data_IF_633234148361
#
_entry.id   IF_633234148361
#
_cell.length_a   1.000
_cell.length_b   1.000
_cell.length_c   1.000
_cell.angle_alpha   90.00
_cell.angle_beta   90.00
_cell.angle_gamma   90.00
#
_symmetry.space_group_name_H-M   'P 1'
#
loop_
_entity.id
_entity.type
_entity.pdbx_description
1 polymer ?
#
# COMPACT_ATOMS: atom_id res chain seq x y z
N UNK A 1 33.61 11.87 -13.38
CA UNK A 1 32.77 12.72 -11.68
C UNK A 1 31.62 13.23 -12.50
N UNK A 2 30.28 12.61 -12.60
CA UNK A 2 29.99 11.96 -11.85
C UNK A 2 28.61 10.92 -12.33
N UNK A 3 28.52 9.58 -12.86
CA UNK A 3 27.65 8.87 -13.04
C UNK A 3 26.51 8.71 -12.68
N UNK A 4 25.34 9.19 -12.74
CA UNK A 4 24.33 9.36 -11.79
C UNK A 4 23.67 8.23 -11.90
N UNK A 5 24.29 6.76 -11.47
CA UNK A 5 23.02 5.65 -11.42
C UNK A 5 21.80 6.14 -10.88
N UNK A 6 20.60 6.20 -12.00
CA UNK A 6 19.71 5.54 -11.69
C UNK A 6 19.43 4.53 -11.33
N UNK A 7 19.28 4.07 -10.07
CA UNK A 7 19.04 3.09 -9.50
C UNK A 7 17.46 2.59 -10.05
N UNK A 8 17.64 1.48 -11.14
CA UNK A 8 16.26 1.69 -11.49
C UNK A 8 15.30 0.63 -10.19
N UNK A 9 14.42 0.93 -10.05
CA UNK A 9 13.59 0.40 -9.00
C UNK A 9 13.22 -0.83 -9.81
N UNK A 10 13.97 -2.08 -9.45
CA UNK A 10 14.02 -3.26 -9.25
C UNK A 10 13.43 -3.60 -8.47
N UNK A 11 12.28 -3.29 -8.01
CA UNK A 11 11.37 -3.51 -6.94
C UNK A 11 10.61 -5.04 -7.81
N UNK A 12 11.06 -5.56 -7.46
CA UNK A 12 10.40 -7.45 -7.85
C UNK A 12 11.25 -8.38 -7.10
N UNK A 13 11.32 -8.42 -5.89
CA UNK A 13 10.62 -9.82 -5.64
C UNK A 13 9.82 -9.90 -4.18
N UNK A 14 8.82 -9.57 -4.42
CA UNK A 14 7.67 -10.50 -3.44
C UNK A 14 6.91 -11.48 -3.32
N UNK A 15 8.14 -12.33 -2.62
CA UNK A 15 7.53 -13.77 -2.61
C UNK A 15 6.84 -13.44 -1.56
N UNK A 16 5.41 -13.08 -2.04
CA UNK A 16 4.04 -13.47 -1.24
C UNK A 16 3.46 -14.37 -2.19
N UNK A 17 3.16 -15.21 -2.14
CA UNK A 17 1.86 -16.04 -2.72
C UNK A 17 0.63 -15.39 -2.85
N UNK A 18 0.36 -14.22 -3.70
CA UNK A 18 -0.64 -13.54 -3.23
C UNK A 18 -2.14 -14.75 -3.99
N UNK A 19 -2.43 -14.99 -3.20
CA UNK A 19 -3.86 -15.45 -3.82
C UNK A 19 -4.29 -14.28 -3.56
N UNK A 20 -4.45 -14.30 -5.08
CA UNK A 20 -5.22 -12.92 -5.72
C UNK A 20 -7.16 -13.35 -5.44
N UNK A 21 -7.63 -13.28 -4.25
CA UNK A 21 -9.06 -13.29 -3.58
C UNK A 21 -9.41 -11.78 -4.11
N UNK A 22 -10.53 -11.90 -4.70
CA UNK A 22 -11.31 -11.00 -5.22
C UNK A 22 -11.81 -9.88 -4.28
N UNK A 23 -11.59 -9.81 -2.89
CA UNK A 23 -12.08 -9.17 -2.01
C UNK A 23 -10.60 -8.39 -1.55
N UNK A 24 -8.94 -8.94 -1.79
CA UNK A 24 -8.04 -8.31 -1.66
C UNK A 24 -7.95 -6.97 -2.53
N UNK A 25 -7.18 -6.06 -2.29
CA UNK A 25 -6.06 -4.88 -2.79
C UNK A 25 -4.87 -4.71 -1.64
N UNK A 26 -4.05 -4.51 -2.81
CA UNK A 26 -2.56 -3.71 -2.82
C UNK A 26 -2.20 -2.60 -2.99
N UNK A 27 -1.64 -2.04 -2.11
CA UNK A 27 -1.48 -0.98 -2.45
C UNK A 27 0.41 -0.26 -1.85
N UNK A 28 1.03 0.24 -2.81
CA UNK A 28 2.28 0.99 -2.75
C UNK A 28 2.21 1.97 -2.17
N UNK A 29 2.61 2.97 -0.88
CA UNK A 29 2.65 3.85 -0.71
C UNK A 29 4.00 4.67 -0.79
N UNK A 30 4.28 5.31 -1.54
CA UNK A 30 5.64 6.12 -1.47
C UNK A 30 5.76 7.54 -1.02
N UNK A 31 6.91 7.81 -0.27
CA UNK A 31 6.89 9.55 0.51
C UNK A 31 8.66 9.73 0.96
N UNK A 32 8.61 10.65 0.55
CA UNK A 32 10.58 10.93 0.72
C UNK A 32 11.12 10.95 2.32
N UNK A 33 9.71 10.60 3.54
CA UNK A 33 10.25 10.40 4.59
C UNK A 33 9.10 9.13 4.98
N UNK A 34 9.83 8.10 5.95
CA UNK A 34 8.73 7.62 6.59
C UNK A 34 7.27 7.98 7.26
N UNK A 35 7.61 9.25 8.25
CA UNK A 35 6.60 9.39 8.85
C UNK A 35 5.48 9.90 7.79
N UNK A 36 5.55 10.80 6.46
CA UNK A 36 4.75 11.10 5.80
C UNK A 36 4.14 9.57 5.49
N UNK A 37 4.97 8.62 5.06
CA UNK A 37 4.46 7.29 4.49
C UNK A 37 3.39 6.56 5.49
N UNK A 38 3.91 6.51 6.26
CA UNK A 38 2.89 6.15 7.83
C UNK A 38 1.80 6.89 7.67
N UNK A 39 1.81 8.41 7.60
CA UNK A 39 0.68 9.46 7.94
C UNK A 39 -0.02 8.75 6.49
N UNK A 40 0.29 8.75 5.26
CA UNK A 40 -0.49 8.37 4.07
C UNK A 40 -1.36 6.89 4.51
N UNK A 41 -0.58 6.20 5.17
CA UNK A 41 -0.99 4.24 5.78
C UNK A 41 -1.95 4.74 6.67
N UNK A 42 -2.07 5.48 7.30
CA UNK A 42 -3.41 5.73 8.53
C UNK A 42 -4.85 5.68 7.88
N UNK A 43 -4.12 7.10 6.36
CA UNK A 43 -5.31 7.71 5.99
C UNK A 43 -6.21 6.77 5.45
N UNK A 44 -5.06 5.74 5.02
CA UNK A 44 -5.93 4.64 4.21
C UNK A 44 -6.46 3.74 4.94
N UNK A 45 -5.76 3.17 6.52
CA UNK A 45 -6.60 2.47 7.15
C UNK A 45 -7.93 2.71 7.97
N UNK A 46 -8.07 4.37 8.27
CA UNK A 46 -8.82 4.96 8.38
C UNK A 46 -10.34 5.52 7.65
N UNK A 47 -9.68 5.00 6.05
CA UNK A 47 -10.63 4.84 4.87
C UNK A 47 -11.37 3.86 5.04
N UNK A 48 -10.56 2.57 5.02
CA UNK A 48 -10.88 1.25 5.32
C UNK A 48 -11.91 0.88 6.46
N UNK A 49 -11.93 1.33 7.35
CA UNK A 49 -12.93 1.47 8.63
C UNK A 49 -14.05 1.85 8.26
N UNK A 50 -14.34 3.03 7.70
CA UNK A 50 -15.20 4.06 7.32
C UNK A 50 -15.67 3.07 6.15
N UNK A 51 -15.14 2.43 5.81
CA UNK A 51 -16.31 1.23 4.21
C UNK A 51 -16.42 0.06 4.63
N UNK A 52 -15.68 -0.21 5.76
CA UNK A 52 -16.31 -1.91 5.96
C UNK A 52 -17.70 -1.98 6.57
N UNK A 53 -18.08 -3.00 6.32
CA UNK A 53 -18.86 -3.53 7.67
C UNK A 53 -18.42 -4.46 8.40
N UNK A 54 -17.52 -5.57 8.07
CA UNK A 54 -17.07 -6.29 9.03
C UNK A 54 -15.26 -5.58 8.99
N UNK A 55 -14.84 -5.80 10.08
CA UNK A 55 -13.11 -5.68 9.94
C UNK A 55 -12.13 -6.47 9.46
N UNK A 56 -11.60 -5.87 8.10
CA UNK A 56 -10.53 -6.10 7.02
C UNK A 56 -9.44 -6.07 8.45
N UNK A 57 -8.47 -7.45 6.75
CA UNK A 57 -7.56 -7.91 7.24
C UNK A 57 -6.62 -6.85 6.93
N UNK A 58 -5.67 -5.96 7.84
CA UNK A 58 -4.67 -5.37 6.52
C UNK A 58 -3.26 -6.07 7.03
N UNK A 59 -2.34 -6.04 6.36
CA UNK A 59 -0.69 -6.39 6.32
C UNK A 59 -0.40 -5.47 5.52
N UNK A 60 0.96 -5.25 6.62
CA UNK A 60 2.12 -4.09 5.88
C UNK A 60 3.77 -4.21 5.61
N UNK A 61 4.06 -3.77 4.69
CA UNK A 61 5.60 -4.01 4.82
C UNK A 61 6.11 -2.71 4.49
N UNK A 62 7.15 -2.36 4.92
CA UNK A 62 7.63 -1.49 4.94
C UNK A 62 9.19 -1.35 4.55
N UNK A 63 9.87 -0.84 3.27
CA UNK A 63 10.76 -0.65 2.70
C UNK A 63 11.01 0.33 2.58
N UNK A 64 12.63 0.86 3.61
CA UNK A 64 13.53 1.79 3.32
C UNK A 64 14.42 1.75 2.14
N UNK A 65 14.21 2.60 1.67
CA UNK A 65 15.29 2.85 0.01
C UNK A 65 16.00 4.59 0.02
N UNK A 66 17.26 4.41 0.29
CA UNK A 66 17.90 5.32 0.28
C UNK A 66 17.33 6.67 0.83
N UNK A 67 16.37 7.30 -0.13
CA UNK A 67 15.66 8.82 0.00
C UNK A 67 14.26 8.28 -0.14
N UNK A 68 14.03 7.37 -0.28
CA UNK A 68 12.54 7.35 -0.21
C UNK A 68 11.84 6.22 0.53
N UNK A 69 10.86 6.62 1.62
CA UNK A 69 10.15 5.26 2.44
C UNK A 69 8.78 4.89 1.53
N UNK A 70 8.98 3.16 1.36
CA UNK A 70 8.09 2.71 0.60
C UNK A 70 7.14 1.61 1.55
N UNK A 71 5.83 1.57 1.61
CA UNK A 71 5.19 1.17 2.29
C UNK A 71 4.18 -0.28 1.68
N UNK A 72 4.29 -1.05 1.51
CA UNK A 72 3.47 -1.94 0.49
C UNK A 72 2.28 -2.44 1.96
N UNK A 73 1.42 -2.29 1.41
CA UNK A 73 -0.15 -2.23 2.48
C UNK A 73 -1.23 -3.14 1.40
N UNK A 74 -1.56 -4.46 2.00
CA UNK A 74 -2.47 -5.18 1.91
C UNK A 74 -3.88 -5.19 2.51
N UNK A 75 -4.93 -5.01 2.09
CA UNK A 75 -6.36 -4.57 2.87
C UNK A 75 -7.34 -6.01 2.51
N UNK A 76 -7.43 -6.75 3.03
CA UNK A 76 -8.18 -7.95 2.64
C UNK A 76 -9.95 -7.69 3.28
N UNK A 77 -10.97 -7.16 2.35
CA UNK A 77 -12.04 -7.00 2.54
C UNK A 77 -13.12 -8.50 2.69
N UNK A 78 -14.13 -8.11 3.58
CA UNK A 78 -15.23 -9.53 3.84
C UNK A 78 -15.98 -9.43 2.23
N UNK A 79 -15.99 -8.55 1.35
CA UNK A 79 -17.11 -8.05 0.33
C UNK A 79 -16.08 -7.37 -0.66
N UNK A 80 -15.92 -8.08 -2.24
CA UNK A 80 -15.89 -7.46 -3.24
C UNK A 80 -16.17 -6.16 -3.58
N UNK A 81 -17.19 -5.89 -3.23
CA UNK A 81 -17.91 -3.91 -3.31
C UNK A 81 -17.55 -3.30 -2.11
N UNK A 82 -16.86 -3.63 -1.30
CA UNK A 82 -16.03 -2.72 -0.19
C UNK A 82 -14.63 -2.30 -0.71
N UNK A 83 -13.53 -3.47 -1.16
CA UNK A 83 -13.04 -3.01 -1.72
C UNK A 83 -12.84 -2.64 -2.74
N UNK A 84 -13.79 -2.55 -3.93
CA UNK A 84 -13.59 -1.69 -5.00
C UNK A 84 -14.06 -0.19 -4.30
N UNK A 85 -15.07 -0.24 -3.35
CA UNK A 85 -15.49 0.81 -2.62
C UNK A 85 -13.85 1.69 -2.53
N UNK A 86 -13.11 0.87 -1.65
CA UNK A 86 -12.07 1.41 -0.95
C UNK A 86 -11.17 1.79 -2.45
N UNK A 87 -10.93 1.10 -3.42
CA UNK A 87 -10.10 1.08 -4.50
C UNK A 87 -10.17 2.69 -5.42
N UNK A 88 -11.21 3.23 -5.22
CA UNK A 88 -11.97 4.14 -6.00
C UNK A 88 -11.63 5.65 -5.06
N UNK A 89 -11.35 5.10 -3.96
CA UNK A 89 -11.23 6.38 -2.72
C UNK A 89 -9.70 6.76 -2.54
N UNK A 90 -9.09 5.26 -2.37
CA UNK A 90 -7.54 5.01 -1.85
C UNK A 90 -6.52 5.92 -2.80
N UNK A 91 -6.98 5.61 -4.40
CA UNK A 91 -6.33 6.24 -5.34
C UNK A 91 -5.73 8.05 -4.72
N UNK A 92 -6.94 8.74 -4.08
CA UNK A 92 -6.56 10.17 -3.73
C UNK A 92 -5.48 10.14 -2.84
N UNK A 93 -4.71 9.09 -2.24
CA UNK A 93 -4.03 9.21 -1.05
C UNK A 93 -2.47 8.37 -1.58
N UNK A 94 -2.19 7.90 -2.95
CA UNK A 94 -1.09 7.10 -3.54
C UNK A 94 -0.19 7.96 -4.01
#
# INVERSE_FOLDING_TARGET
MTEVNTTACNCMDIGTLIQEEDTATELTIKAGSQQEAEAKLVKLQELAQSIESDPCTVSTHITQADLETCIQARFDFVCAAEKLIFDMRAAAYL
#
